data_IF_233109218608
#
_entry.id   IF_233109218608
#
_cell.length_a   1.000
_cell.length_b   1.000
_cell.length_c   1.000
_cell.angle_alpha   90.00
_cell.angle_beta   90.00
_cell.angle_gamma   90.00
#
_symmetry.space_group_name_H-M   'P 1'
#
loop_
_entity.id
_entity.type
_entity.pdbx_description
1 polymer ?
#
# COMPACT_ATOMS: atom_id res chain seq x y z
N UNK A 1 -15.59 -0.44 25.53
CA UNK A 1 -15.25 -2.04 25.59
C UNK A 1 -16.09 -3.03 24.75
N UNK A 2 -17.68 -2.77 25.34
CA UNK A 2 -18.31 -3.37 24.26
C UNK A 2 -18.49 -3.50 22.82
N UNK A 3 -18.29 -2.70 22.11
CA UNK A 3 -18.56 -2.19 20.57
C UNK A 3 -16.86 -2.70 19.88
N UNK A 4 -15.43 -2.72 20.65
CA UNK A 4 -14.88 -3.43 20.25
C UNK A 4 -15.03 -5.03 20.23
N UNK A 5 -15.72 -5.89 21.02
CA UNK A 5 -15.93 -7.00 21.28
C UNK A 5 -16.75 -6.96 20.48
N UNK A 6 -18.20 -6.41 19.82
CA UNK A 6 -18.87 -7.12 18.82
C UNK A 6 -17.80 -6.45 17.48
N UNK A 7 -16.90 -5.98 17.31
CA UNK A 7 -16.44 -5.81 16.15
C UNK A 7 -15.40 -7.27 15.30
N UNK A 8 -14.94 -7.49 17.27
CA UNK A 8 -14.08 -8.75 17.13
C UNK A 8 -15.05 -9.65 16.46
N UNK A 9 -16.46 -10.14 16.43
CA UNK A 9 -16.88 -11.30 16.48
C UNK A 9 -17.55 -11.45 14.55
N UNK A 10 -17.26 -10.02 14.28
CA UNK A 10 -17.51 -10.25 12.79
C UNK A 10 -16.40 -9.94 11.96
N UNK A 11 -15.35 -9.77 12.35
CA UNK A 11 -13.58 -9.13 11.65
C UNK A 11 -13.22 -11.04 12.00
N UNK A 12 -12.55 -11.44 11.26
CA UNK A 12 -12.26 -12.88 10.85
C UNK A 12 -10.72 -12.27 11.83
N UNK A 13 -10.76 -13.18 12.55
CA UNK A 13 -9.15 -12.81 13.33
C UNK A 13 -7.71 -12.12 13.34
N UNK A 14 -7.60 -11.57 13.25
CA UNK A 14 -6.22 -10.51 12.62
C UNK A 14 -5.38 -11.24 13.61
N UNK A 15 -4.88 -12.26 12.77
CA UNK A 15 -3.76 -13.31 13.07
C UNK A 15 -2.27 -11.98 13.03
N UNK A 16 -1.69 -11.62 14.21
CA UNK A 16 -0.52 -11.12 13.75
C UNK A 16 0.53 -11.81 12.91
N UNK A 17 1.05 -11.57 11.70
CA UNK A 17 1.70 -12.25 11.42
C UNK A 17 2.52 -13.30 11.64
N UNK A 18 2.01 -14.29 11.74
CA UNK A 18 1.89 -15.49 12.16
C UNK A 18 2.66 -16.23 10.67
N UNK A 19 2.97 -16.14 8.85
CA UNK A 19 2.70 -16.49 7.67
C UNK A 19 3.56 -15.54 7.33
N UNK A 20 4.65 -15.60 6.74
CA UNK A 20 5.02 -14.35 5.79
C UNK A 20 5.00 -15.05 4.53
N UNK A 21 4.61 -16.36 4.41
CA UNK A 21 4.89 -17.15 3.19
C UNK A 21 3.37 -17.15 2.37
N UNK A 22 2.41 -16.66 3.24
CA UNK A 22 1.05 -16.65 2.61
C UNK A 22 0.55 -15.09 1.86
N UNK A 23 1.44 -14.35 1.32
CA UNK A 23 0.75 -13.55 0.99
C UNK A 23 0.81 -13.91 -0.51
N UNK A 24 -0.14 -13.38 -1.52
CA UNK A 24 -0.45 -13.61 -2.76
C UNK A 24 -0.80 -12.26 -3.43
N UNK A 25 -1.58 -11.56 -2.92
CA UNK A 25 -2.56 -10.45 -4.05
C UNK A 25 -2.13 -9.43 -2.70
N UNK A 26 -1.27 -8.72 -3.21
CA UNK A 26 -0.95 -7.47 -2.08
C UNK A 26 -1.74 -5.92 -2.87
N UNK A 27 -2.15 -4.67 -1.80
CA UNK A 27 -2.71 -3.81 -2.35
C UNK A 27 -1.69 -2.85 -1.30
N UNK A 28 -0.91 -1.96 -2.12
CA UNK A 28 -0.41 -0.81 -2.03
C UNK A 28 -1.12 0.33 -2.00
N UNK A 29 -1.28 0.67 -0.51
CA UNK A 29 -1.78 2.33 -0.71
C UNK A 29 -1.46 3.24 -0.71
N UNK A 30 -1.32 4.34 -1.39
CA UNK A 30 -0.57 5.88 -1.54
C UNK A 30 -2.04 6.86 -2.62
N UNK A 31 -2.60 7.06 -1.50
CA UNK A 31 -3.81 7.56 -1.52
C UNK A 31 -3.84 9.26 -1.98
N UNK A 32 -2.93 10.10 -1.58
CA UNK A 32 -2.33 11.39 -1.18
C UNK A 32 -1.85 11.79 -2.52
N UNK A 33 -0.58 13.22 -2.10
CA UNK A 33 0.02 13.65 -3.03
C UNK A 33 0.76 13.07 -3.94
N UNK A 34 1.33 14.05 -4.87
CA UNK A 34 2.45 13.29 -6.16
C UNK A 34 3.81 12.76 -5.08
N UNK A 35 4.38 13.03 -4.03
CA UNK A 35 5.50 13.46 -3.36
C UNK A 35 5.94 11.88 -2.83
N UNK A 36 4.67 11.53 -1.79
CA UNK A 36 4.00 10.58 -0.91
C UNK A 36 4.09 9.33 -2.49
N UNK A 37 3.33 9.10 -3.46
CA UNK A 37 3.15 8.64 -4.15
C UNK A 37 4.31 7.59 -4.97
N UNK A 38 5.48 8.46 -5.33
CA UNK A 38 6.88 8.82 -5.90
C UNK A 38 7.53 7.96 -4.55
N UNK A 39 7.68 8.44 -3.15
CA UNK A 39 8.29 7.89 -2.34
C UNK A 39 7.74 6.37 -1.91
N UNK A 40 6.75 5.93 -2.56
CA UNK A 40 6.49 4.55 -2.77
C UNK A 40 6.65 3.41 -3.46
N UNK A 41 7.67 4.38 -4.30
CA UNK A 41 8.34 3.60 -5.72
C UNK A 41 9.74 2.72 -5.26
N UNK A 42 10.09 2.70 -4.18
CA UNK A 42 11.07 2.17 -3.83
C UNK A 42 10.69 0.75 -3.36
N UNK A 43 9.44 1.05 -1.95
CA UNK A 43 9.07 -0.28 -1.61
C UNK A 43 8.81 -1.28 -2.75
N UNK A 44 7.47 -0.62 -3.61
CA UNK A 44 7.03 -1.14 -4.63
C UNK A 44 8.16 -2.27 -5.72
N UNK A 45 9.13 -1.62 -6.08
CA UNK A 45 9.89 -2.33 -6.29
C UNK A 45 10.93 -3.44 -5.76
N UNK A 46 11.25 -3.12 -4.09
CA UNK A 46 11.72 -3.83 -3.32
C UNK A 46 10.54 -5.35 -3.44
N UNK A 47 9.31 -5.05 -3.27
CA UNK A 47 8.45 -6.17 -3.56
C UNK A 47 8.34 -6.99 -4.43
N UNK A 48 8.11 -6.47 -5.51
CA UNK A 48 8.19 -7.00 -6.91
C UNK A 48 9.40 -7.86 -7.10
N UNK A 49 10.93 -7.31 -6.83
CA UNK A 49 12.08 -7.90 -7.03
C UNK A 49 12.59 -9.29 -5.65
N UNK A 50 11.82 -8.78 -4.33
CA UNK A 50 11.89 -10.10 -3.77
C UNK A 50 11.26 -11.21 -3.75
N UNK A 51 9.52 -10.77 -4.39
CA UNK A 51 8.36 -11.97 -4.55
C UNK A 51 7.82 -11.10 -5.86
N UNK A 52 8.39 -12.19 -7.32
CA UNK A 52 8.42 -11.85 -7.94
C UNK A 52 6.73 -12.48 -8.59
N UNK A 53 6.41 -13.32 -7.84
CA UNK A 53 5.05 -14.21 -7.62
C UNK A 53 4.00 -13.56 -7.31
N UNK A 54 4.31 -12.77 -6.11
CA UNK A 54 2.73 -11.71 -5.65
C UNK A 54 2.29 -10.57 -6.83
N UNK A 55 0.79 -10.54 -6.26
CA UNK A 55 0.72 -9.76 -7.97
C UNK A 55 -0.08 -8.28 -6.63
N UNK A 56 0.77 -7.40 -7.26
CA UNK A 56 0.89 -5.85 -7.13
C UNK A 56 -0.31 -5.27 -7.62
N UNK A 57 -1.33 -4.75 -6.45
CA UNK A 57 -2.32 -3.74 -6.67
C UNK A 57 -1.84 -2.58 -6.25
N UNK A 58 -2.08 -1.72 -7.14
CA UNK A 58 -1.61 0.05 -6.53
C UNK A 58 -3.20 0.56 -6.42
N UNK A 59 -3.40 1.15 -4.92
CA UNK A 59 -4.76 2.32 -4.89
C UNK A 59 -4.20 3.65 -4.93
N UNK A 60 -3.85 4.48 -5.88
CA UNK A 60 -3.71 6.05 -6.19
C UNK A 60 -4.69 6.49 -6.36
N UNK A 61 -4.48 7.90 -6.05
CA UNK A 61 -5.46 9.27 -6.23
C UNK A 61 -5.48 9.05 -7.64
N UNK A 62 -6.99 9.40 -8.07
CA UNK A 62 -7.18 9.29 -10.08
C UNK A 62 -6.04 10.38 -10.37
N UNK A 63 -5.99 11.38 -10.45
CA UNK A 63 -4.90 11.82 -10.80
C UNK A 63 -3.39 12.04 -11.28
N UNK A 64 -3.07 10.59 -9.80
CA UNK A 64 -1.85 10.56 -10.40
C UNK A 64 -1.68 9.46 -11.48
N UNK A 65 -2.58 8.64 -11.62
CA UNK A 65 -2.19 7.34 -12.39
C UNK A 65 -1.74 7.57 -13.74
N UNK A 66 -1.49 8.85 -14.49
CA UNK A 66 -1.14 8.87 -16.00
C UNK A 66 0.32 9.00 -15.52
N UNK A 67 1.30 9.04 -14.34
CA UNK A 67 2.51 8.99 -14.35
C UNK A 67 2.98 7.72 -14.09
N UNK A 68 1.81 6.83 -13.28
CA UNK A 68 2.03 5.30 -13.45
C UNK A 68 1.72 4.36 -14.46
N UNK A 69 1.01 4.78 -15.47
CA UNK A 69 0.35 3.51 -16.51
C UNK A 69 1.61 2.82 -16.60
N UNK A 70 1.22 1.51 -17.28
CA UNK A 70 2.14 0.91 -17.44
C UNK A 70 3.72 0.85 -16.98
N UNK A 71 3.39 0.70 -14.95
CA UNK A 71 4.73 0.88 -14.70
C UNK A 71 5.03 -0.64 -13.95
N UNK A 72 6.09 -1.11 -14.68
CA UNK A 72 6.26 -2.60 -14.92
C UNK A 72 6.27 -3.53 -13.71
N UNK A 73 6.39 -2.62 -12.47
CA UNK A 73 6.41 -3.12 -10.99
C UNK A 73 5.04 -3.48 -10.31
N UNK A 74 4.01 -2.74 -11.22
CA UNK A 74 2.48 -3.04 -10.55
C UNK A 74 1.65 -3.83 -11.84
N UNK A 75 0.91 -5.10 -11.38
CA UNK A 75 -0.02 -5.34 -12.29
C UNK A 75 -1.63 -4.96 -12.32
N UNK A 76 -1.74 -4.21 -11.49
CA UNK A 76 -2.85 -3.78 -11.64
C UNK A 76 -3.19 -1.69 -10.53
N UNK A 77 -4.12 -1.67 -11.16
CA UNK A 77 -4.72 -0.19 -10.75
C UNK A 77 -6.20 -0.23 -9.71
N UNK A 78 -6.50 0.61 -8.53
CA UNK A 78 -7.50 0.93 -8.10
C UNK A 78 -7.58 2.49 -8.14
N UNK A 79 -8.41 3.24 -8.84
CA UNK A 79 -8.27 4.47 -8.92
C UNK A 79 -8.86 5.00 -7.73
N UNK A 80 -8.68 5.92 -6.36
CA UNK A 80 -9.37 6.32 -5.48
C UNK A 80 -9.95 7.87 -6.24
N UNK A 81 -10.85 8.56 -5.42
CA UNK A 81 -11.75 9.84 -5.81
C UNK A 81 -11.97 9.63 -4.27
N UNK A 82 -11.96 10.99 -4.01
CA UNK A 82 -12.86 11.23 -2.82
C UNK A 82 -14.31 11.05 -2.53
N UNK A 83 -14.54 10.74 -1.38
CA UNK A 83 -15.96 10.20 -1.19
C UNK A 83 -16.31 8.96 -0.85
N UNK A 84 -17.94 8.89 -0.31
CA UNK A 84 -18.42 7.44 0.60
C UNK A 84 -17.98 6.75 -0.63
N UNK A 85 -18.94 6.76 -2.06
CA UNK A 85 -19.30 5.60 -2.72
C UNK A 85 -17.67 5.05 -3.35
N UNK A 86 -16.75 5.94 -3.49
CA UNK A 86 -15.46 5.69 -4.14
C UNK A 86 -14.52 4.58 -2.58
N UNK A 87 -14.86 4.64 -1.57
CA UNK A 87 -14.89 3.78 -0.30
C UNK A 87 -15.61 2.33 -0.02
N UNK A 88 -17.03 2.39 -0.94
CA UNK A 88 -17.59 1.28 -0.68
C UNK A 88 -17.28 0.44 -2.11
N UNK A 89 -16.44 1.33 -2.98
CA UNK A 89 -16.50 0.71 -4.55
C UNK A 89 -14.70 -0.11 -3.75
N UNK A 90 -13.74 0.65 -3.51
CA UNK A 90 -12.45 0.17 -3.07
C UNK A 90 -12.50 -1.27 -1.91
N UNK A 91 -13.59 -1.44 -0.91
CA UNK A 91 -13.93 -2.56 -0.26
C UNK A 91 -14.50 -3.58 -1.10
N UNK A 92 -14.95 -3.00 -2.25
CA UNK A 92 -15.49 -4.32 -3.22
C UNK A 92 -14.60 -4.83 -4.23
N UNK A 93 -13.14 -3.73 -4.55
CA UNK A 93 -12.20 -4.35 -5.34
C UNK A 93 -11.31 -5.12 -4.53
N UNK A 94 -11.03 -4.83 -2.99
CA UNK A 94 -10.39 -5.60 -2.38
C UNK A 94 -10.92 -6.98 -2.31
N UNK A 95 -11.93 -7.16 -2.13
CA UNK A 95 -12.63 -8.85 -1.80
C UNK A 95 -12.49 -9.48 -3.24
N UNK A 96 -13.12 -8.74 -4.50
CA UNK A 96 -13.13 -9.27 -5.94
C UNK A 96 -11.58 -9.71 -6.39
N UNK A 97 -10.80 -9.17 -5.66
CA UNK A 97 -9.33 -9.50 -5.96
C UNK A 97 -8.74 -10.39 -5.10
N UNK A 98 -9.05 -10.41 -4.07
CA UNK A 98 -9.24 -11.76 -3.23
C UNK A 98 -7.69 -10.83 -2.22
N UNK A 99 -7.53 -9.74 -2.24
CA UNK A 99 -6.33 -9.16 -1.33
C UNK A 99 -6.67 -9.72 -0.32
N UNK A 100 -5.11 -10.19 0.13
CA UNK A 100 -5.17 -10.99 1.25
C UNK A 100 -4.15 -9.75 2.67
N UNK A 101 -3.28 -8.88 1.75
CA UNK A 101 -2.11 -8.20 2.49
C UNK A 101 -2.10 -6.46 2.08
N UNK A 102 -2.26 -5.79 2.85
CA UNK A 102 -2.52 -3.84 2.74
C UNK A 102 -1.54 -3.49 3.36
N UNK A 103 -0.26 -2.42 2.16
CA UNK A 103 0.54 -2.05 2.42
C UNK A 103 -0.08 -0.34 2.74
N UNK A 104 0.25 0.37 4.19
CA UNK A 104 -0.80 1.89 3.78
C UNK A 104 0.29 2.81 3.93
N UNK A 105 0.67 3.32 2.92
CA UNK A 105 2.09 3.41 2.18
C UNK A 105 1.97 4.92 2.95
N UNK A 106 1.15 5.90 2.69
CA UNK A 106 0.40 7.33 2.96
C UNK A 106 -0.89 6.96 2.69
N UNK A 107 -1.16 7.41 3.80
CA UNK A 107 -3.12 7.73 4.15
C UNK A 107 -3.12 8.72 5.05
N UNK A 108 -4.47 9.38 4.85
CA UNK A 108 -4.81 10.90 5.68
C UNK A 108 -5.80 10.63 6.94
N UNK A 109 -6.12 9.61 6.74
CA UNK A 109 -7.19 9.15 7.70
C UNK A 109 -7.26 7.66 8.02
N UNK A 110 -8.42 7.60 9.23
CA UNK A 110 -8.67 6.18 9.86
C UNK A 110 -9.58 5.62 8.45
N UNK A 111 -9.97 5.99 7.55
CA UNK A 111 -10.82 5.52 6.32
C UNK A 111 -10.33 4.40 5.56
N UNK A 112 -8.94 4.36 5.32
CA UNK A 112 -7.98 3.56 4.68
C UNK A 112 -7.79 2.35 5.44
N UNK A 113 -8.03 2.41 7.35
CA UNK A 113 -8.06 0.90 7.84
C UNK A 113 -9.52 0.40 7.87
N UNK A 114 -10.71 1.35 7.76
CA UNK A 114 -11.77 0.61 8.21
C UNK A 114 -12.35 0.09 6.27
N UNK A 115 -11.89 0.26 5.35
CA UNK A 115 -11.90 -0.03 3.97
C UNK A 115 -11.20 -1.59 3.95
N UNK A 116 -9.63 -1.32 4.63
CA UNK A 116 -9.09 -2.49 4.46
C UNK A 116 -9.62 -4.01 5.51
N UNK A 117 -9.81 -3.29 6.25
CA UNK A 117 -10.64 -4.68 7.34
C UNK A 117 -11.89 -5.00 6.99
N UNK A 118 -13.14 -4.19 6.08
CA UNK A 118 -14.12 -4.36 5.41
C UNK A 118 -14.08 -5.01 4.32
N UNK A 119 -12.62 -4.93 3.97
CA UNK A 119 -12.41 -5.63 2.53
C UNK A 119 -11.97 -6.72 2.75
N UNK A 120 -11.83 -7.70 4.12
CA UNK A 120 -11.56 -8.91 4.61
C UNK A 120 -9.87 -8.98 4.34
N UNK A 121 -9.05 -8.22 4.12
CA UNK A 121 -7.50 -8.01 4.28
C UNK A 121 -6.70 -8.81 5.87
N UNK A 122 -6.10 -9.65 5.48
CA UNK A 122 -5.83 -10.67 6.59
C UNK A 122 -4.41 -9.66 7.62
N UNK A 123 -3.57 -9.55 6.45
CA UNK A 123 -2.57 -8.63 7.44
C UNK A 123 -2.96 -6.80 6.45
N UNK A 124 -2.65 -6.35 7.44
CA UNK A 124 -2.92 -4.50 7.56
C UNK A 124 -1.20 -3.72 8.05
N UNK A 125 -0.35 -3.19 7.14
CA UNK A 125 0.54 -2.55 7.47
C UNK A 125 0.63 -1.07 7.27
N UNK A 126 0.84 -0.56 8.34
CA UNK A 126 0.74 0.87 8.60
C UNK A 126 2.04 1.49 9.21
N UNK A 127 2.76 2.52 8.79
CA UNK A 127 3.72 3.49 9.14
C UNK A 127 2.67 4.70 10.04
N UNK A 128 2.56 4.44 11.50
CA UNK A 128 2.05 4.81 12.56
C UNK A 128 2.71 6.04 12.61
N UNK A 129 2.51 7.45 12.46
CA UNK A 129 2.33 8.64 12.90
C UNK A 129 1.45 9.13 13.88
N UNK A 130 0.14 8.76 13.78
CA UNK A 130 -0.85 8.82 14.44
C UNK A 130 -1.55 8.44 15.78
N UNK A 131 -0.79 9.60 16.39
CA UNK A 131 -1.22 8.92 17.79
C UNK A 131 -2.73 8.60 18.00
N UNK A 132 -3.40 9.42 17.46
CA UNK A 132 -5.03 9.34 17.54
C UNK A 132 -5.81 8.34 17.28
N UNK A 133 -5.39 7.11 16.99
CA UNK A 133 -6.16 6.31 16.07
C UNK A 133 -5.53 5.10 17.31
N UNK A 134 -5.41 4.83 18.15
CA UNK A 134 -5.08 3.65 19.56
C UNK A 134 -5.79 2.70 19.37
N UNK A 135 -7.26 2.65 19.15
CA UNK A 135 -7.87 1.86 18.96
C UNK A 135 -7.82 0.86 17.53
N UNK A 136 -7.01 1.66 16.46
CA UNK A 136 -7.11 0.97 15.39
C UNK A 136 -5.70 -0.07 15.30
N UNK A 137 -4.59 0.38 16.20
CA UNK A 137 -3.49 -0.38 16.66
C UNK A 137 -3.67 -2.37 16.44
N UNK A 138 -4.71 -2.64 17.05
CA UNK A 138 -5.19 -3.69 17.39
C UNK A 138 -5.07 -4.21 15.94
N UNK A 139 -5.69 -4.04 14.91
CA UNK A 139 -5.67 -4.06 13.41
C UNK A 139 -4.50 -4.14 12.17
N UNK A 140 -3.35 -3.77 13.26
CA UNK A 140 -2.26 -3.10 12.38
C UNK A 140 -0.51 -3.58 13.07
N UNK A 141 -0.31 -4.15 11.84
CA UNK A 141 1.19 -4.33 11.82
C UNK A 141 1.81 -2.97 12.10
N UNK A 142 2.84 -2.54 13.05
CA UNK A 142 3.36 -0.64 12.59
C UNK A 142 4.74 -1.52 12.91
N UNK A 143 5.18 -0.53 12.12
CA UNK A 143 6.72 -0.12 12.13
C UNK A 143 7.11 0.62 13.64
N UNK A 144 8.07 0.64 13.96
CA UNK A 144 8.39 2.05 15.22
C UNK A 144 9.28 2.70 14.00
N UNK A 145 8.72 4.44 13.80
CA UNK A 145 9.22 5.18 12.89
C UNK A 145 9.41 6.15 13.00
N UNK A 146 10.03 6.78 14.35
CA UNK A 146 10.58 7.51 15.19
C UNK A 146 11.82 8.35 14.33
N UNK A 147 11.75 9.27 13.55
CA UNK A 147 13.08 9.77 13.16
C UNK A 147 13.48 9.85 11.27
N UNK A 148 13.23 8.39 11.18
CA UNK A 148 13.23 8.08 9.79
C UNK A 148 12.45 8.13 8.89
N UNK A 149 13.59 8.65 7.55
CA UNK A 149 12.62 9.36 6.15
C UNK A 149 11.69 8.60 5.51
N UNK A 150 10.98 9.39 5.24
CA UNK A 150 9.24 8.61 4.35
C UNK A 150 9.78 7.21 3.65
N UNK A 151 11.17 6.48 2.97
CA UNK A 151 11.60 6.22 2.44
C UNK A 151 11.29 4.86 3.02
N UNK A 152 12.34 5.09 4.14
CA UNK A 152 12.73 3.92 5.11
C UNK A 152 11.44 3.58 6.27
N UNK A 153 10.99 4.57 6.46
CA UNK A 153 9.21 4.39 7.14
C UNK A 153 8.71 2.88 6.65
N UNK A 154 8.82 3.45 4.90
CA UNK A 154 7.89 2.50 4.18
C UNK A 154 8.55 1.35 3.55
N UNK A 155 9.72 1.44 3.66
CA UNK A 155 10.84 0.09 3.22
C UNK A 155 10.68 -1.23 4.81
N UNK A 156 10.67 -0.16 5.90
CA UNK A 156 10.50 -0.80 7.44
C UNK A 156 8.96 -1.68 7.41
N UNK A 157 8.03 -1.90 6.38
CA UNK A 157 6.81 -2.38 6.65
C UNK A 157 7.41 -3.73 5.57
N UNK A 158 8.02 -3.33 4.77
CA UNK A 158 8.69 -4.37 3.58
C UNK A 158 9.59 -5.47 4.16
N UNK A 159 9.77 -4.81 5.14
CA UNK A 159 11.10 -5.66 5.83
C UNK A 159 10.32 -6.75 6.85
N UNK A 160 9.23 -6.41 7.68
CA UNK A 160 8.61 -7.09 7.83
C UNK A 160 8.50 -9.02 7.06
N UNK A 161 8.34 -9.05 6.37
CA UNK A 161 8.52 -9.92 4.72
C UNK A 161 9.86 -10.40 4.56
N UNK A 162 10.77 -9.90 5.15
CA UNK A 162 12.19 -10.33 5.08
C UNK A 162 12.96 -10.42 3.73
N UNK A 163 12.38 -9.20 2.94
CA UNK A 163 12.97 -9.09 1.52
C UNK A 163 14.42 -9.49 1.10
N UNK A 164 14.45 -10.27 -0.19
CA UNK A 164 15.93 -10.62 -0.29
C UNK A 164 16.69 -9.35 -0.91
N UNK A 165 15.49 -8.47 -1.64
CA UNK A 165 16.43 -7.37 -2.56
C UNK A 165 16.06 -5.82 -2.01
N UNK A 166 16.24 -4.68 -0.92
CA UNK A 166 16.34 -3.45 -0.94
C UNK A 166 16.60 -2.30 -1.98
N UNK A 167 15.58 -1.52 -2.32
CA UNK A 167 15.49 -0.62 -3.23
C UNK A 167 15.00 0.69 -2.83
N UNK A 168 16.10 1.70 -2.45
CA UNK A 168 16.29 3.43 -1.97
C UNK A 168 15.59 4.18 -3.10
N UNK A 169 15.74 3.54 -4.41
CA UNK A 169 15.87 4.69 -5.85
C UNK A 169 14.72 4.53 -5.72
N UNK A 170 14.01 5.80 -6.14
CA UNK A 170 13.06 6.01 -6.51
C UNK A 170 12.54 5.92 -7.95
N UNK A 171 11.48 5.74 -8.49
CA UNK A 171 11.52 5.37 -10.04
C UNK A 171 10.30 6.31 -10.73
N UNK A 172 10.30 6.41 -11.41
CA UNK A 172 9.32 7.56 -12.84
C UNK A 172 9.23 6.58 -13.37
N UNK A 173 7.91 5.54 -14.09
CA UNK A 173 7.81 5.31 -15.26
C UNK A 173 8.20 5.92 -16.20
N UNK A 174 9.15 5.11 -17.34
CA UNK A 174 9.49 5.88 -18.58
C UNK A 174 9.14 6.37 -19.75
N UNK A 175 7.78 5.77 -19.64
CA UNK A 175 6.46 6.47 -20.41
C UNK A 175 6.35 7.86 -20.27
N UNK A 176 6.65 8.31 -18.88
CA UNK A 176 6.12 9.61 -18.51
C UNK A 176 7.15 10.83 -19.33
N UNK A 177 8.46 10.08 -19.60
CA UNK A 177 9.82 11.11 -19.72
C UNK A 177 9.76 10.93 -21.31
N UNK A 178 8.92 10.21 -22.16
CA UNK A 178 8.96 9.87 -23.43
C UNK A 178 7.73 10.90 -24.00
N UNK A 179 6.15 10.80 -23.13
CA UNK A 179 5.26 11.48 -23.52
C UNK A 179 5.41 12.94 -23.33
N UNK A 180 6.34 13.63 -22.08
CA UNK A 180 6.35 15.06 -21.94
C UNK A 180 8.11 15.89 -22.60
N UNK A 181 8.35 14.99 -23.55
CA UNK A 181 10.05 15.35 -24.26
C UNK A 181 11.23 15.20 -23.14
N UNK A 182 11.13 15.22 -21.88
CA UNK A 182 12.24 15.10 -21.28
C UNK A 182 13.26 13.85 -21.26
N UNK A 183 12.92 12.97 -22.52
CA UNK A 183 13.73 12.18 -23.19
C UNK A 183 14.55 12.93 -24.03
N UNK A 184 15.52 13.49 -24.32
CA UNK A 184 16.76 13.87 -25.51
C UNK A 184 17.05 12.30 -25.87
N UNK A 185 17.57 11.86 -26.97
CA UNK A 185 17.68 10.43 -27.62
C UNK A 185 19.15 10.35 -27.11
N UNK A 186 19.61 10.24 -26.47
CA UNK A 186 21.07 10.13 -26.00
C UNK A 186 21.37 9.68 -24.21
N UNK A 187 20.91 8.50 -24.44
CA UNK A 187 21.20 6.91 -23.26
C UNK A 187 20.92 6.04 -24.03
N UNK A 188 22.03 5.63 -25.32
CA UNK A 188 22.34 4.03 -24.96
C UNK A 188 23.18 3.86 -24.22
#
# INVERSE_FOLDING_TARGET
>A
MKLLEQINKFVPYFKKLSDVNAFRNILVVSNTGLGDTILSTPSIVSLRKSFPEIRITFLINKKMFPLFEGFEFIDDFVLYSSGFLSQLKIISEIRSREIDTIFLFHSNGPEDIFFSVLGGARNILKTTDDVNHKFLEIFLNSANIDQKHNIEKKLDLVNFFNPSTISKKMLIPRHFYKKNGFITKNQN
#
